data_IF_811176036255
#
_entry.id   IF_811176036255
#
_cell.length_a   1.000
_cell.length_b   1.000
_cell.length_c   1.000
_cell.angle_alpha   90.00
_cell.angle_beta   90.00
_cell.angle_gamma   90.00
#
_symmetry.space_group_name_H-M   'P 1'
#
loop_
_entity.id
_entity.type
_entity.pdbx_description
1 polymer ?
#
# COMPACT_ATOMS: atom_id res chain seq x y z
N UNK A 1 -15.90 -10.90 -7.73
CA UNK A 1 -15.52 -11.06 -8.35
C UNK A 1 -13.73 -10.96 -7.96
N UNK A 2 -13.01 -11.63 -7.73
CA UNK A 2 -11.71 -11.68 -7.34
C UNK A 2 -10.83 -11.79 -8.56
N UNK A 3 -10.29 -10.35 -8.50
CA UNK A 3 -8.87 -9.62 -9.35
C UNK A 3 -8.08 -11.31 -10.13
N UNK A 4 -7.99 -11.13 -11.04
CA UNK A 4 -7.32 -12.47 -12.16
C UNK A 4 -5.78 -11.88 -12.09
N UNK A 5 -5.89 -10.54 -11.68
CA UNK A 5 -4.79 -10.09 -11.44
C UNK A 5 -4.12 -9.56 -10.56
N UNK A 6 -3.27 -9.55 -9.22
CA UNK A 6 -2.84 -8.86 -8.23
C UNK A 6 -2.41 -7.31 -9.10
N UNK A 7 -2.94 -6.23 -8.87
CA UNK A 7 -2.98 -5.36 -9.74
C UNK A 7 -2.07 -4.50 -8.78
N UNK A 8 -0.47 -4.72 -8.71
CA UNK A 8 0.79 -4.17 -7.40
C UNK A 8 0.91 -3.47 -8.50
N UNK A 9 1.15 -2.58 -8.61
CA UNK A 9 2.51 -1.35 -9.43
C UNK A 9 4.00 -1.48 -9.22
N UNK A 10 4.18 -3.04 -10.12
CA UNK A 10 5.58 -3.54 -10.11
C UNK A 10 6.95 -2.56 -9.80
N UNK A 11 6.91 -1.62 -10.15
CA UNK A 11 7.34 -0.03 -10.09
C UNK A 11 7.28 0.38 -8.82
N UNK A 12 6.39 0.36 -7.83
CA UNK A 12 6.33 0.75 -6.88
C UNK A 12 6.58 0.04 -5.60
N UNK A 13 6.68 0.78 -4.11
CA UNK A 13 7.13 -0.16 -3.46
C UNK A 13 5.58 -0.92 -2.69
N UNK A 14 5.66 -2.06 -1.83
CA UNK A 14 4.21 -2.08 -1.11
C UNK A 14 3.13 -1.23 -0.36
N UNK A 15 4.46 -0.39 0.03
CA UNK A 15 4.21 1.38 0.65
C UNK A 15 3.03 2.05 -0.53
N UNK A 16 3.92 2.45 -1.33
CA UNK A 16 3.20 3.19 -2.87
C UNK A 16 1.88 2.71 -3.12
N UNK A 17 1.67 1.52 -2.83
CA UNK A 17 0.94 0.33 -3.73
C UNK A 17 -0.12 0.66 -2.61
N UNK A 18 -0.02 0.19 -1.40
CA UNK A 18 -0.87 0.99 -0.24
C UNK A 18 -1.67 2.59 -0.31
N UNK A 19 -0.56 3.35 -0.36
CA UNK A 19 -1.09 4.93 -0.66
C UNK A 19 -1.45 5.06 -1.83
N UNK A 20 -1.11 4.79 -2.50
CA UNK A 20 -1.60 5.11 -4.16
C UNK A 20 -3.51 5.60 -4.13
N UNK A 21 -4.22 4.79 -3.98
CA UNK A 21 -5.58 4.81 -3.35
C UNK A 21 -6.00 6.39 -2.32
N UNK A 22 -5.56 6.15 -1.62
CA UNK A 22 -5.33 7.57 -0.51
C UNK A 22 -5.22 8.73 -1.30
N UNK A 23 -3.90 8.77 -1.77
CA UNK A 23 -3.90 9.53 -2.53
C UNK A 23 -4.34 10.39 -3.43
N UNK A 24 -4.90 9.80 -4.50
CA UNK A 24 -5.92 9.82 -5.62
C UNK A 24 -6.97 10.54 -5.19
N UNK A 25 -7.22 10.53 -3.50
CA UNK A 25 -8.62 10.68 -3.00
C UNK A 25 -8.15 12.30 -1.86
N UNK A 26 -6.69 13.00 -2.00
CA UNK A 26 -5.85 13.89 -1.85
C UNK A 26 -6.03 14.06 0.10
N UNK A 27 -6.13 13.13 0.40
CA UNK A 27 -6.08 12.73 1.44
C UNK A 27 -4.46 12.64 2.56
N UNK A 28 -4.63 13.60 3.92
CA UNK A 28 -3.45 14.34 4.08
C UNK A 28 -2.31 13.35 4.30
N UNK A 29 -1.18 13.58 4.38
CA UNK A 29 -0.09 12.77 4.21
C UNK A 29 0.03 12.00 6.10
N UNK A 30 -0.14 12.50 6.61
CA UNK A 30 -0.02 12.26 7.90
C UNK A 30 -1.38 10.63 7.94
N UNK A 31 -2.42 10.58 7.68
CA UNK A 31 -3.86 10.13 7.79
C UNK A 31 -3.29 8.86 6.92
N UNK A 32 -2.55 8.97 5.39
CA UNK A 32 -1.77 7.58 5.08
C UNK A 32 -1.10 7.10 5.33
N UNK A 33 0.18 7.95 6.03
CA UNK A 33 1.33 6.92 6.76
C UNK A 33 0.41 6.14 8.18
N UNK A 34 -0.80 6.99 8.92
CA UNK A 34 -0.94 5.64 9.76
C UNK A 34 -1.88 4.77 9.40
N UNK A 35 -2.58 4.96 8.12
CA UNK A 35 -3.60 4.03 7.65
C UNK A 35 -3.24 2.97 6.82
N UNK A 36 -1.47 2.82 5.75
CA UNK A 36 -0.85 2.31 5.61
C UNK A 36 0.02 1.21 6.87
N UNK A 37 0.72 1.91 7.72
CA UNK A 37 1.09 1.10 8.53
C UNK A 37 -0.35 0.36 9.64
N UNK A 38 -1.43 0.75 9.46
CA UNK A 38 -2.22 -0.29 10.54
C UNK A 38 -2.25 -1.66 9.62
N UNK A 39 -2.90 -1.11 8.58
CA UNK A 39 -3.11 -2.35 6.39
C UNK A 39 -1.49 -3.44 6.80
N UNK A 40 -0.69 -2.32 7.05
CA UNK A 40 0.46 -3.26 7.31
C UNK A 40 0.62 -4.42 8.19
N UNK A 41 0.22 -4.14 9.26
CA UNK A 41 0.59 -4.34 10.72
C UNK A 41 -0.37 -5.60 10.47
N UNK A 42 -1.72 -5.41 10.10
CA UNK A 42 -3.08 -6.44 9.81
C UNK A 42 -2.78 -7.60 9.19
N UNK A 43 -2.08 -7.00 7.75
CA UNK A 43 -1.52 -8.27 6.80
C UNK A 43 -0.31 -8.30 7.55
N UNK A 44 0.83 -8.03 8.44
CA UNK A 44 2.04 -8.90 8.66
C UNK A 44 2.57 -8.53 7.34
N UNK A 45 2.94 -7.82 7.00
CA UNK A 45 3.89 -7.02 6.04
C UNK A 45 4.40 -5.80 6.22
N UNK A 46 4.67 -5.41 7.05
CA UNK A 46 5.21 -3.97 8.03
C UNK A 46 6.95 -4.41 7.18
N UNK A 47 7.44 -5.10 7.05
CA UNK A 47 8.79 -5.50 7.15
C UNK A 47 9.06 -5.59 5.54
N UNK A 48 7.93 -5.93 4.83
CA UNK A 48 7.57 -5.41 3.16
C UNK A 48 7.26 -4.13 2.78
N UNK A 49 7.02 -3.51 3.84
CA UNK A 49 6.58 -2.08 3.04
C UNK A 49 7.58 -1.22 1.81
N UNK A 50 8.87 -1.69 2.48
CA UNK A 50 9.99 -0.35 1.77
C UNK A 50 10.41 -1.70 -0.05
N UNK A 51 9.82 -2.87 0.23
CA UNK A 51 9.98 -3.58 -1.18
C UNK A 51 9.01 -3.74 -1.77
N UNK A 52 10.00 -4.10 -3.24
CA UNK A 52 8.72 -3.44 -4.80
C UNK A 52 7.91 -4.80 -4.38
N UNK A 53 7.30 -5.49 -5.27
CA UNK A 53 6.27 -6.62 -5.46
C UNK A 53 7.52 -7.49 -6.61
N UNK A 54 8.23 -8.01 -6.63
CA UNK A 54 9.19 -8.91 -7.40
C UNK A 54 10.40 -9.45 -6.60
#
# INVERSE_FOLDING_TARGET
MVFQSYALYPHMTVYRNLAYGLKQRKTPRAEIERRVRETAELLQIGELLDRKPG
#
